data_IF_824250178393
#
_entry.id   IF_824250178393
#
_cell.length_a   1.000
_cell.length_b   1.000
_cell.length_c   1.000
_cell.angle_alpha   90.00
_cell.angle_beta   90.00
_cell.angle_gamma   90.00
#
_symmetry.space_group_name_H-M   'P 1'
#
loop_
_entity.id
_entity.type
_entity.pdbx_description
1 polymer ?
#
# COMPACT_ATOMS: atom_id res chain seq x y z
N UNK A 1 -19.53 -0.26 48.54
CA UNK A 1 -18.58 -1.03 48.32
C UNK A 1 -18.88 -2.17 48.15
N UNK A 2 -20.03 -3.44 48.95
CA UNK A 2 -20.96 -4.45 48.61
C UNK A 2 -21.79 -4.54 47.26
N UNK A 3 -22.70 -3.12 47.44
CA UNK A 3 -23.46 -3.14 46.63
C UNK A 3 -23.06 -3.28 44.85
N UNK A 4 -21.69 -2.34 44.99
CA UNK A 4 -21.10 -2.75 43.66
C UNK A 4 -20.79 -3.72 43.41
N UNK A 5 -20.63 -4.58 44.16
CA UNK A 5 -20.26 -6.03 44.03
C UNK A 5 -20.78 -7.53 43.92
N UNK A 6 -22.19 -6.92 44.05
CA UNK A 6 -23.41 -7.75 44.24
C UNK A 6 -24.33 -7.50 42.97
N UNK A 7 -24.11 -6.24 41.97
CA UNK A 7 -24.40 -5.72 40.69
C UNK A 7 -23.14 -6.40 40.14
N UNK A 8 -22.16 -6.42 40.21
CA UNK A 8 -21.21 -7.22 39.09
C UNK A 8 -21.28 -8.59 39.02
N UNK A 9 -21.53 -9.29 40.35
CA UNK A 9 -22.19 -10.87 40.52
C UNK A 9 -23.43 -11.01 39.64
N UNK A 10 -24.40 -10.33 39.87
CA UNK A 10 -25.64 -9.86 38.92
C UNK A 10 -25.27 -10.30 37.26
N UNK A 11 -23.92 -9.38 36.96
CA UNK A 11 -23.95 -9.34 35.40
C UNK A 11 -22.66 -10.43 35.11
N UNK A 12 -22.04 -11.10 35.86
CA UNK A 12 -21.20 -12.17 35.87
C UNK A 12 -22.10 -13.52 35.32
N UNK A 13 -23.15 -13.13 36.26
CA UNK A 13 -24.53 -14.82 35.64
C UNK A 13 -25.18 -14.29 34.38
N UNK A 14 -25.66 -13.34 34.09
CA UNK A 14 -26.33 -13.17 32.67
C UNK A 14 -25.05 -13.20 31.62
N UNK A 15 -23.81 -13.13 31.82
CA UNK A 15 -22.65 -13.00 30.80
C UNK A 15 -22.49 -14.85 30.67
N UNK A 16 -22.35 -15.28 31.44
CA UNK A 16 -22.55 -16.57 31.34
C UNK A 16 -23.48 -16.99 30.53
N UNK A 17 -24.74 -17.08 30.65
CA UNK A 17 -26.01 -16.98 29.64
C UNK A 17 -25.37 -16.27 28.53
N UNK A 18 -24.99 -15.29 28.15
CA UNK A 18 -24.57 -14.98 27.25
C UNK A 18 -23.65 -15.51 26.35
N UNK A 19 -22.56 -16.26 27.02
CA UNK A 19 -21.62 -16.83 26.42
C UNK A 19 -22.17 -18.46 26.07
N UNK A 20 -23.28 -18.99 26.82
CA UNK A 20 -23.99 -20.01 26.42
C UNK A 20 -24.53 -19.81 25.18
N UNK A 21 -25.43 -19.21 25.01
CA UNK A 21 -26.21 -18.72 23.64
C UNK A 21 -25.21 -18.63 22.53
N UNK A 22 -24.36 -17.85 23.19
CA UNK A 22 -23.38 -17.40 21.42
C UNK A 22 -22.87 -18.78 20.81
N UNK A 23 -22.70 -19.83 21.48
CA UNK A 23 -22.05 -20.88 21.42
C UNK A 23 -22.95 -21.72 20.63
N UNK A 24 -24.12 -21.70 21.29
CA UNK A 24 -25.36 -22.85 20.71
C UNK A 24 -25.39 -21.79 19.18
N UNK A 25 -25.63 -20.51 19.47
CA UNK A 25 -25.63 -19.89 17.88
C UNK A 25 -24.87 -19.83 17.04
N UNK A 26 -23.96 -20.25 17.06
CA UNK A 26 -22.23 -20.66 15.97
C UNK A 26 -22.44 -21.79 15.50
N UNK A 27 -23.03 -22.69 16.51
CA UNK A 27 -22.83 -24.27 16.27
C UNK A 27 -24.43 -24.64 15.01
N UNK A 28 -25.86 -23.49 15.28
CA UNK A 28 -26.11 -23.35 14.11
C UNK A 28 -25.84 -22.27 13.56
N UNK A 29 -24.84 -21.73 13.22
CA UNK A 29 -24.19 -21.30 12.19
C UNK A 29 -23.96 -22.04 11.30
N UNK A 30 -23.34 -22.91 11.85
CA UNK A 30 -22.19 -23.64 11.24
C UNK A 30 -23.17 -24.80 9.93
N UNK A 31 -23.96 -25.71 10.52
CA UNK A 31 -25.05 -26.31 9.83
C UNK A 31 -25.65 -25.00 8.88
N UNK A 32 -25.70 -24.07 9.01
CA UNK A 32 -26.32 -22.93 8.09
C UNK A 32 -25.18 -23.06 7.20
N UNK A 33 -23.91 -22.66 7.38
CA UNK A 33 -22.83 -22.68 6.33
C UNK A 33 -23.27 -24.16 5.32
N UNK A 34 -22.82 -25.13 5.92
CA UNK A 34 -23.08 -26.79 5.35
C UNK A 34 -24.62 -26.54 4.44
N UNK A 35 -25.28 -26.08 4.97
CA UNK A 35 -26.35 -26.64 4.01
C UNK A 35 -26.48 -25.01 2.75
N UNK A 36 -25.68 -24.37 2.59
CA UNK A 36 -25.61 -23.06 2.05
C UNK A 36 -24.28 -23.59 1.04
N UNK A 37 -23.61 -24.20 1.52
CA UNK A 37 -22.55 -25.19 0.55
C UNK A 37 -23.16 -25.88 -0.33
N UNK A 38 -23.68 -26.96 0.20
CA UNK A 38 -24.58 -28.37 -0.22
C UNK A 38 -25.53 -27.63 -1.21
N UNK A 39 -26.60 -26.18 -1.19
CA UNK A 39 -27.16 -26.14 -1.97
C UNK A 39 -26.78 -25.00 -3.00
N UNK A 40 -25.37 -24.65 -2.68
CA UNK A 40 -24.82 -23.40 -3.66
C UNK A 40 -25.38 -22.31 -3.49
N UNK A 41 -26.20 -22.04 -2.29
CA UNK A 41 -26.39 -20.18 -1.63
C UNK A 41 -25.53 -19.29 -1.42
N UNK A 42 -26.00 -17.93 -1.87
CA UNK A 42 -24.76 -17.01 -0.55
C UNK A 42 -24.86 -16.74 0.51
N UNK A 43 -23.32 -16.50 1.48
CA UNK A 43 -23.50 -16.69 2.47
C UNK A 43 -24.25 -15.36 3.12
N UNK A 44 -23.30 -13.84 2.45
CA UNK A 44 -24.12 -12.84 2.67
C UNK A 44 -25.60 -12.32 1.99
N UNK A 45 -26.59 -12.12 2.57
CA UNK A 45 -27.87 -11.63 2.43
C UNK A 45 -28.18 -10.24 3.02
N UNK A 46 -28.08 -9.21 1.93
CA UNK A 46 -28.26 -7.98 2.83
C UNK A 46 -29.58 -7.69 3.51
N UNK A 47 -31.13 -8.28 2.65
CA UNK A 47 -31.99 -7.91 3.06
C UNK A 47 -32.61 -8.66 4.42
N UNK A 48 -32.12 -10.00 4.48
CA UNK A 48 -32.03 -10.72 5.57
C UNK A 48 -31.52 -9.92 6.69
N UNK A 49 -30.46 -9.62 6.68
CA UNK A 49 -29.58 -9.35 7.85
C UNK A 49 -30.33 -7.45 8.68
N UNK A 50 -30.68 -6.72 7.37
CA UNK A 50 -31.52 -5.74 8.13
C UNK A 50 -32.58 -5.84 8.44
N UNK A 51 -33.77 -6.86 7.63
CA UNK A 51 -34.90 -7.14 8.74
C UNK A 51 -34.45 -7.70 9.78
N UNK A 52 -33.23 -8.39 10.27
CA UNK A 52 -32.91 -9.04 11.48
C UNK A 52 -32.31 -7.80 12.84
N UNK A 53 -31.60 -7.19 11.96
CA UNK A 53 -31.40 -5.86 13.07
C UNK A 53 -32.09 -4.67 12.86
N UNK A 54 -33.58 -4.70 12.36
CA UNK A 54 -34.80 -4.32 12.96
C UNK A 54 -35.91 -5.09 14.02
N UNK A 55 -35.69 -6.29 13.79
CA UNK A 55 -36.45 -7.30 14.50
C UNK A 55 -35.71 -7.04 15.90
N UNK A 56 -34.32 -6.99 16.20
CA UNK A 56 -33.62 -6.87 17.73
C UNK A 56 -33.94 -5.79 18.11
N UNK A 57 -34.07 -4.87 17.21
CA UNK A 57 -33.97 -2.91 17.99
C UNK A 57 -35.72 -3.19 18.06
N UNK A 58 -36.70 -3.55 17.79
CA UNK A 58 -37.77 -3.64 18.44
C UNK A 58 -38.40 -4.08 19.26
N UNK A 59 -37.11 -4.93 20.22
CA UNK A 59 -37.13 -5.81 21.43
C UNK A 59 -36.83 -5.36 22.59
N UNK A 60 -36.21 -4.14 22.12
CA UNK A 60 -35.64 -3.20 23.37
C UNK A 60 -36.50 -1.63 23.34
N UNK A 61 -36.22 -1.37 24.92
CA UNK A 61 -37.24 0.46 25.24
C UNK A 61 -36.32 1.27 24.68
N UNK A 62 -35.43 1.27 25.01
CA UNK A 62 -34.41 3.08 25.19
C UNK A 62 -34.04 3.38 24.04
N UNK A 63 -33.66 3.84 23.27
CA UNK A 63 -32.93 4.66 21.74
C UNK A 63 -31.37 4.47 22.04
N UNK A 64 -30.98 3.94 23.30
CA UNK A 64 -29.90 3.67 23.62
C UNK A 64 -29.40 2.03 23.15
N UNK A 65 -30.45 1.29 23.98
CA UNK A 65 -30.14 0.06 24.10
C UNK A 65 -30.52 -0.50 22.38
N UNK A 66 -31.52 0.11 21.72
CA UNK A 66 -31.68 0.07 20.44
C UNK A 66 -30.61 0.25 19.27
N UNK A 67 -29.85 1.27 19.72
CA UNK A 67 -28.44 1.19 19.03
C UNK A 67 -27.69 0.44 19.37
N UNK A 68 -27.17 -0.10 20.65
CA UNK A 68 -26.30 -1.19 21.03
C UNK A 68 -26.94 -2.46 20.57
N UNK A 69 -27.97 -3.08 20.79
CA UNK A 69 -28.85 -4.49 20.29
C UNK A 69 -28.17 -4.39 18.96
N UNK A 70 -28.30 -3.19 18.01
CA UNK A 70 -27.81 -3.70 16.57
C UNK A 70 -26.66 -3.33 16.13
N UNK A 71 -25.39 -2.73 16.55
CA UNK A 71 -24.10 -2.68 16.75
C UNK A 71 -23.58 -4.25 17.61
N UNK A 72 -24.39 -5.03 18.56
CA UNK A 72 -23.66 -6.31 18.78
C UNK A 72 -24.70 -7.32 17.79
N UNK A 73 -25.61 -7.39 17.54
CA UNK A 73 -26.44 -8.35 16.11
C UNK A 73 -25.56 -7.76 14.77
N UNK A 74 -25.14 -6.73 14.42
CA UNK A 74 -23.87 -6.85 13.01
C UNK A 74 -22.77 -7.05 13.48
N UNK A 75 -21.75 -7.19 14.72
CA UNK A 75 -20.94 -8.48 15.31
C UNK A 75 -20.76 -9.62 14.93
N UNK A 76 -22.11 -10.01 15.55
CA UNK A 76 -22.97 -11.36 15.89
C UNK A 76 -22.83 -11.96 14.06
N UNK A 77 -23.14 -11.36 13.36
CA UNK A 77 -23.58 -11.46 11.81
C UNK A 77 -22.32 -11.22 11.05
N UNK A 78 -21.61 -10.67 11.39
CA UNK A 78 -19.97 -10.70 10.84
C UNK A 78 -18.96 -12.23 11.06
N UNK A 79 -19.73 -12.39 12.60
CA UNK A 79 -19.33 -13.70 12.67
C UNK A 79 -19.33 -15.19 12.00
N UNK A 80 -20.71 -14.75 12.01
CA UNK A 80 -21.42 -15.79 11.53
C UNK A 80 -20.95 -16.07 10.11
N UNK A 81 -20.93 -15.00 9.37
CA UNK A 81 -20.10 -15.39 7.48
C UNK A 81 -18.68 -15.31 7.70
N UNK A 82 -17.91 -15.31 8.73
CA UNK A 82 -16.52 -15.60 8.63
C UNK A 82 -16.53 -17.16 8.86
N UNK A 83 -17.37 -17.70 9.77
CA UNK A 83 -17.07 -19.09 9.80
C UNK A 83 -17.91 -19.71 8.63
N UNK A 84 -18.69 -19.62 8.03
CA UNK A 84 -19.26 -20.11 6.59
C UNK A 84 -18.29 -19.53 5.88
N UNK A 85 -17.85 -18.77 5.80
CA UNK A 85 -16.61 -18.42 4.66
C UNK A 85 -15.47 -19.15 4.58
N UNK A 86 -15.15 -19.46 5.66
CA UNK A 86 -13.93 -20.50 6.16
C UNK A 86 -14.46 -21.80 6.14
N UNK A 87 -15.90 -21.82 6.32
CA UNK A 87 -16.68 -23.47 5.67
C UNK A 87 -16.18 -23.55 4.03
N UNK A 88 -16.33 -22.42 3.38
CA UNK A 88 -16.54 -22.29 1.70
C UNK A 88 -15.33 -22.95 1.17
N UNK A 89 -14.25 -22.00 2.13
CA UNK A 89 -12.76 -22.60 1.78
C UNK A 89 -12.17 -23.39 1.67
N UNK A 90 -12.54 -24.17 3.22
CA UNK A 90 -12.27 -25.83 3.51
C UNK A 90 -12.84 -26.77 2.58
N UNK A 91 -13.94 -26.22 2.02
CA UNK A 91 -14.89 -27.48 0.88
C UNK A 91 -14.66 -26.99 -0.48
N UNK A 92 -13.40 -26.19 -0.98
CA UNK A 92 -13.04 -26.25 -2.45
C UNK A 92 -13.96 -25.07 -2.87
N UNK A 93 -14.88 -24.63 -2.21
CA UNK A 93 -16.12 -23.86 -3.12
C UNK A 93 -15.88 -22.77 -3.64
N UNK A 94 -14.71 -22.21 -2.98
CA UNK A 94 -14.02 -20.60 -3.23
C UNK A 94 -13.42 -21.38 -4.84
N UNK A 95 -13.79 -20.47 -5.58
CA UNK A 95 -13.00 -20.51 -6.98
C UNK A 95 -11.53 -19.62 -6.91
N UNK A 96 -10.78 -20.21 -7.63
CA UNK A 96 -9.24 -19.81 -7.61
C UNK A 96 -9.37 -18.17 -7.78
N UNK A 97 -8.29 -17.53 -7.17
CA UNK A 97 -8.34 -16.26 -7.66
C UNK A 97 -7.54 -16.32 -8.71
N UNK A 98 -8.13 -15.42 -9.53
CA UNK A 98 -7.25 -15.16 -10.88
C UNK A 98 -5.56 -14.61 -10.94
N UNK A 99 -4.78 -15.09 -10.22
CA UNK A 99 -3.23 -14.94 -9.69
C UNK A 99 -2.88 -16.31 -9.83
N UNK A 100 -1.75 -15.84 -11.05
CA UNK A 100 -0.87 -17.49 -10.81
C UNK A 100 0.49 -17.09 -9.81
N UNK A 101 0.69 -18.42 -9.28
CA UNK A 101 1.61 -18.49 -8.31
C UNK A 101 2.83 -18.48 -9.07
N UNK A 102 4.51 -17.94 -9.32
CA UNK A 102 5.31 -17.98 -9.74
C UNK A 102 6.69 -18.04 -8.92
N UNK A 103 7.77 -19.40 -8.76
CA UNK A 103 8.70 -19.00 -8.92
C UNK A 103 9.42 -18.11 -8.28
N UNK A 104 9.30 -17.43 -9.15
CA UNK A 104 10.85 -16.00 -9.32
C UNK A 104 10.00 -15.42 -10.53
N UNK A 105 10.33 -13.99 -10.00
CA UNK A 105 9.96 -13.25 -11.47
C UNK A 105 11.12 -13.21 -12.39
N UNK A 106 10.97 -13.68 -13.79
CA UNK A 106 12.08 -13.39 -14.85
C UNK A 106 12.96 -12.61 -15.04
N UNK A 107 13.90 -11.42 -14.20
CA UNK A 107 14.67 -10.34 -14.22
C UNK A 107 15.58 -10.80 -15.54
N UNK A 108 16.27 -11.52 -15.99
CA UNK A 108 17.72 -11.42 -17.05
C UNK A 108 16.73 -11.10 -18.20
N UNK A 109 15.99 -11.25 -18.33
CA UNK A 109 15.09 -11.04 -19.72
C UNK A 109 14.43 -10.08 -19.96
N UNK A 110 14.43 -9.48 -18.72
CA UNK A 110 12.65 -8.15 -18.46
C UNK A 110 13.28 -6.78 -19.35
N UNK A 111 11.89 -6.46 -19.75
CA UNK A 111 12.44 -4.95 -20.30
C UNK A 111 12.00 -4.25 -19.00
N UNK A 112 12.56 -3.76 -18.51
CA UNK A 112 12.03 -2.67 -17.38
C UNK A 112 12.15 -0.79 -17.80
N UNK A 113 10.84 -0.73 -17.25
CA UNK A 113 10.84 0.65 -17.37
C UNK A 113 11.18 1.83 -16.01
N UNK A 114 10.77 2.92 -15.86
CA UNK A 114 11.35 3.75 -14.95
C UNK A 114 10.66 4.94 -15.16
N UNK A 115 10.18 5.84 -14.53
CA UNK A 115 9.64 7.34 -14.91
C UNK A 115 10.79 8.41 -14.47
N UNK A 116 11.71 9.19 -15.06
CA UNK A 116 12.43 10.14 -14.89
C UNK A 116 13.42 10.66 -15.66
N UNK A 117 14.76 10.33 -15.71
CA UNK A 117 15.41 10.75 -16.72
C UNK A 117 17.56 9.86 -15.75
N UNK A 118 18.23 9.69 -16.72
CA UNK A 118 19.45 9.04 -16.41
C UNK A 118 19.96 9.61 -15.28
N UNK A 119 20.42 8.89 -13.98
CA UNK A 119 20.78 9.26 -12.78
C UNK A 119 19.60 9.38 -11.99
N UNK A 120 18.43 9.08 -11.98
CA UNK A 120 17.40 9.35 -11.17
C UNK A 120 17.04 8.32 -9.98
N UNK A 121 16.73 8.62 -8.75
CA UNK A 121 16.06 7.74 -8.07
C UNK A 121 15.30 6.57 -8.57
N UNK A 122 14.44 6.66 -9.41
CA UNK A 122 13.85 5.58 -9.82
C UNK A 122 14.86 4.61 -10.97
N UNK A 123 16.01 5.53 -11.54
CA UNK A 123 16.80 4.28 -12.03
C UNK A 123 17.86 3.53 -10.93
N UNK A 124 18.21 3.95 -9.81
CA UNK A 124 18.64 3.46 -8.99
C UNK A 124 18.13 2.32 -7.97
N UNK A 125 16.82 2.91 -7.80
CA UNK A 125 16.00 1.80 -7.55
C UNK A 125 15.76 0.01 -8.31
N UNK A 126 15.47 0.64 -9.65
CA UNK A 126 15.51 -0.89 -10.74
C UNK A 126 17.03 -1.06 -10.40
N UNK A 127 17.81 -0.21 -10.36
CA UNK A 127 19.16 -1.12 -10.50
C UNK A 127 19.34 -2.27 -9.61
N UNK A 128 18.68 -1.77 -8.07
CA UNK A 128 18.60 -2.62 -6.50
C UNK A 128 18.12 -3.34 -7.02
N UNK A 129 17.00 -3.39 -7.59
CA UNK A 129 16.12 -4.80 -7.68
C UNK A 129 16.38 -5.68 -9.05
N UNK A 130 17.00 -5.40 -9.87
CA UNK A 130 16.95 -6.25 -11.39
C UNK A 130 18.65 -5.63 -11.40
N UNK A 131 19.45 -5.44 -11.36
CA UNK A 131 20.69 -5.71 -11.40
C UNK A 131 21.03 -4.28 -11.75
N UNK A 132 22.61 -3.91 -12.53
CA UNK A 132 23.18 -2.70 -13.30
C UNK A 132 22.92 -2.76 -14.51
N UNK A 133 22.87 -4.10 -15.45
CA UNK A 133 22.79 -4.31 -16.38
C UNK A 133 21.22 -4.27 -16.99
N UNK A 134 20.16 -4.91 -16.25
CA UNK A 134 18.91 -4.98 -17.07
C UNK A 134 18.85 -3.73 -18.08
N UNK A 135 18.01 -4.74 -18.97
CA UNK A 135 17.12 -4.19 -20.09
C UNK A 135 16.52 -3.26 -19.96
N UNK A 136 16.61 -1.73 -19.73
CA UNK A 136 15.57 -1.19 -19.34
C UNK A 136 15.67 0.57 -20.07
N UNK A 137 14.55 1.25 -19.79
CA UNK A 137 14.36 2.60 -20.44
C UNK A 137 13.57 3.32 -19.90
N UNK A 138 13.60 4.93 -20.00
CA UNK A 138 13.18 6.30 -18.79
C UNK A 138 12.08 6.31 -19.92
N UNK A 139 10.68 7.07 -19.18
CA UNK A 139 9.86 8.03 -19.88
C UNK A 139 9.53 9.06 -18.75
N UNK A 140 8.72 9.74 -19.06
CA UNK A 140 8.48 10.76 -18.56
C UNK A 140 7.61 10.90 -17.43
N UNK A 141 6.06 10.86 -17.53
CA UNK A 141 5.40 10.26 -16.87
C UNK A 141 5.48 9.33 -16.00
N UNK A 142 4.58 9.04 -14.81
CA UNK A 142 4.25 7.65 -14.53
C UNK A 142 3.28 7.02 -15.31
N UNK A 143 2.32 7.76 -15.81
CA UNK A 143 1.01 7.23 -17.16
C UNK A 143 1.88 6.83 -18.01
N UNK A 144 2.89 7.35 -19.00
CA UNK A 144 3.92 6.66 -20.10
C UNK A 144 4.20 5.32 -19.43
N UNK A 145 5.02 5.00 -18.10
CA UNK A 145 5.11 3.92 -17.82
C UNK A 145 4.03 2.97 -17.64
N UNK A 146 3.05 3.12 -16.92
CA UNK A 146 1.65 2.44 -16.71
C UNK A 146 1.48 2.25 -18.22
N UNK A 147 1.63 2.92 -19.07
CA UNK A 147 1.07 2.32 -20.71
C UNK A 147 2.07 1.65 -21.22
N UNK A 148 3.74 2.23 -21.01
CA UNK A 148 4.57 0.88 -21.51
C UNK A 148 4.16 -0.24 -21.01
N UNK A 149 3.88 -0.79 -19.78
CA UNK A 149 3.38 -2.03 -19.51
C UNK A 149 2.37 -2.41 -20.43
N UNK A 150 1.21 -1.86 -20.71
CA UNK A 150 -0.03 -2.21 -20.92
C UNK A 150 -0.14 -2.67 -22.72
N UNK A 151 1.03 -1.87 -23.10
CA UNK A 151 0.99 -2.45 -24.35
C UNK A 151 2.39 -3.02 -24.52
N UNK A 152 2.84 -3.79 -23.56
CA UNK A 152 3.77 -4.79 -23.47
C UNK A 152 5.24 -4.02 -24.22
N UNK A 153 5.57 -2.87 -24.21
CA UNK A 153 6.61 -2.12 -24.45
C UNK A 153 8.16 -2.69 -23.19
N UNK A 154 7.10 -2.27 -22.05
CA UNK A 154 7.87 -2.82 -21.00
C UNK A 154 7.01 -4.32 -20.48
N UNK A 155 8.06 -4.86 -19.62
CA UNK A 155 7.36 -6.36 -18.72
C UNK A 155 6.97 -5.96 -17.25
N UNK A 156 8.37 -5.14 -16.85
CA UNK A 156 7.64 -4.22 -15.74
C UNK A 156 7.93 -2.94 -15.48
N UNK A 157 7.85 -2.00 -14.38
CA UNK A 157 8.22 -0.66 -14.25
C UNK A 157 8.38 -0.40 -12.60
N UNK A 158 9.03 -0.18 -12.64
CA UNK A 158 9.83 0.27 -10.77
C UNK A 158 9.11 2.25 -10.41
N UNK A 159 8.02 2.57 -9.48
CA UNK A 159 7.97 3.53 -9.12
C UNK A 159 7.41 3.73 -8.59
N UNK A 160 7.63 4.97 -7.63
CA UNK A 160 7.49 5.30 -6.19
C UNK A 160 6.58 5.64 -5.69
N UNK A 161 5.70 4.41 -4.80
CA UNK A 161 5.07 4.92 -4.01
C UNK A 161 4.46 5.65 -2.76
N UNK A 162 6.25 6.11 -1.90
CA UNK A 162 5.60 6.84 -0.68
C UNK A 162 7.10 6.80 -0.25
N UNK A 163 7.49 7.96 0.03
CA UNK A 163 8.74 8.62 0.64
C UNK A 163 8.40 9.20 2.17
N UNK A 164 9.12 8.67 3.23
CA UNK A 164 9.39 8.38 4.68
C UNK A 164 9.21 10.37 5.18
N UNK A 165 9.36 11.27 4.39
CA UNK A 165 9.47 12.87 4.46
C UNK A 165 8.27 13.19 4.07
N UNK A 166 7.77 13.69 2.67
CA UNK A 166 6.65 13.66 1.61
C UNK A 166 5.32 13.04 1.70
N UNK A 167 5.47 11.65 2.29
CA UNK A 167 4.42 11.11 2.39
C UNK A 167 4.16 9.96 1.55
N UNK A 168 2.72 9.88 0.99
CA UNK A 168 2.26 9.05 -0.86
C UNK A 168 2.45 9.88 -1.71
N UNK A 169 2.79 9.30 -2.63
CA UNK A 169 2.80 9.30 -4.19
C UNK A 169 1.57 9.15 -5.01
N UNK A 170 0.59 10.38 -4.36
CA UNK A 170 -1.11 10.48 -4.53
C UNK A 170 -1.10 10.26 -5.99
N UNK A 171 -0.71 10.43 -7.31
CA UNK A 171 -0.97 9.99 -8.88
C UNK A 171 -0.54 9.08 -8.93
N UNK A 172 0.28 7.79 -7.94
CA UNK A 172 0.75 6.49 -8.20
C UNK A 172 -0.66 5.63 -7.87
N UNK A 173 -1.51 5.87 -6.84
CA UNK A 173 -2.65 5.63 -6.38
C UNK A 173 -3.55 5.44 -7.59
N UNK A 174 -3.92 6.43 -8.10
CA UNK A 174 -4.81 6.98 -8.91
C UNK A 174 -4.39 6.51 -10.22
N UNK A 175 -3.32 6.10 -10.73
CA UNK A 175 -2.61 4.92 -11.41
C UNK A 175 -2.97 3.26 -11.47
N UNK A 176 -2.74 3.23 -10.25
CA UNK A 176 -2.89 1.76 -9.86
C UNK A 176 -4.03 1.27 -9.78
N UNK A 177 -5.76 2.01 -9.59
CA UNK A 177 -6.78 1.76 -9.94
C UNK A 177 -7.04 2.45 -11.52
N UNK A 178 -6.62 3.17 -12.35
CA UNK A 178 -6.75 3.40 -13.47
C UNK A 178 -6.67 1.82 -14.88
N UNK A 179 -5.11 1.51 -14.50
CA UNK A 179 -4.58 0.71 -15.44
C UNK A 179 -4.36 -0.48 -14.30
N UNK A 180 -5.07 -2.02 -15.52
CA UNK A 180 -5.03 -3.13 -14.79
C UNK A 180 -3.75 -3.84 -14.56
N UNK A 181 -2.67 -2.77 -13.58
CA UNK A 181 -1.28 -3.30 -13.22
C UNK A 181 -1.43 -3.95 -11.90
N UNK A 182 -0.13 -4.92 -11.38
CA UNK A 182 -0.43 -5.58 -10.08
C UNK A 182 1.18 -5.32 -9.67
N UNK A 183 1.43 -5.03 -8.29
CA UNK A 183 2.81 -5.13 -7.71
C UNK A 183 3.11 -6.63 -7.71
N UNK A 184 4.30 -6.90 -7.81
CA UNK A 184 4.95 -7.95 -7.21
C UNK A 184 6.42 -7.85 -6.88
N UNK A 185 6.54 -6.68 -6.38
CA UNK A 185 7.81 -6.75 -6.43
C UNK A 185 7.42 -5.06 -5.21
N UNK A 186 8.86 -4.93 -4.24
CA UNK A 186 9.10 -3.64 -3.54
C UNK A 186 10.28 -3.00 -3.18
N UNK A 187 11.01 -1.91 -3.11
CA UNK A 187 12.19 -2.04 -3.15
C UNK A 187 11.99 -0.66 -2.35
N UNK A 188 13.46 -0.62 -1.17
CA UNK A 188 13.31 1.01 -0.11
C UNK A 188 14.74 1.57 -1.07
N UNK A 189 14.75 3.10 -0.67
CA UNK A 189 16.39 3.11 -1.08
C UNK A 189 16.47 4.70 -0.32
N UNK A 190 17.26 4.59 0.21
CA UNK A 190 17.82 5.82 1.10
C UNK A 190 17.94 7.10 0.09
N UNK A 191 17.31 7.74 0.37
CA UNK A 191 17.36 9.15 -0.64
C UNK A 191 18.46 9.99 0.51
N UNK A 192 19.72 9.71 -0.06
CA UNK A 192 20.93 10.45 0.41
C UNK A 192 21.91 11.62 -0.39
N UNK A 193 21.72 12.66 -0.09
CA UNK A 193 22.33 13.86 -1.10
C UNK A 193 23.35 13.83 -0.81
N UNK A 194 24.55 14.20 -2.10
CA UNK A 194 25.59 14.36 -1.75
C UNK A 194 26.03 15.70 -2.59
N UNK A 195 27.01 16.19 -2.40
CA UNK A 195 27.53 17.51 -3.32
C UNK A 195 28.64 16.53 -4.30
N UNK A 196 27.95 16.62 -5.50
CA UNK A 196 28.95 16.14 -6.22
C UNK A 196 29.89 17.64 -7.20
N UNK A 197 31.28 16.93 -8.26
CA UNK A 197 31.62 18.10 -9.02
C UNK A 197 32.24 17.12 -10.02
N UNK A 198 33.40 18.17 -10.69
CA UNK A 198 34.21 17.65 -11.62
C UNK A 198 34.83 16.83 -11.37
N UNK A 199 36.08 15.20 -11.74
CA UNK A 199 36.78 14.72 -11.16
C UNK A 199 37.91 15.75 -10.99
N UNK A 200 38.27 16.13 -9.53
CA UNK A 200 39.60 16.71 -9.23
C UNK A 200 39.15 18.14 -8.83
N UNK A 201 37.73 18.63 -8.82
CA UNK A 201 37.03 19.90 -7.90
C UNK A 201 37.92 20.02 -6.59
N UNK A 202 38.14 20.84 -6.11
CA UNK A 202 37.99 20.90 -4.67
C UNK A 202 37.14 22.08 -4.28
N UNK A 203 36.50 21.93 -2.77
CA UNK A 203 35.19 22.53 -2.27
C UNK A 203 36.06 24.18 -2.38
N UNK A 204 36.81 24.49 -2.23
CA UNK A 204 37.22 25.53 -2.03
C UNK A 204 37.10 26.54 -3.61
N UNK A 205 36.68 25.82 -4.88
CA UNK A 205 36.94 26.03 -5.54
C UNK A 205 35.34 26.70 -6.17
N UNK A 206 34.46 25.92 -5.30
CA UNK A 206 32.97 25.98 -5.56
C UNK A 206 32.54 27.76 -5.20
N UNK A 207 31.41 27.78 -6.35
CA UNK A 207 31.05 29.38 -6.48
C UNK A 207 29.35 29.07 -6.53
N UNK A 208 29.13 27.91 -6.98
CA UNK A 208 27.45 27.73 -7.42
C UNK A 208 27.14 26.49 -7.42
N UNK A 209 25.85 26.24 -6.87
CA UNK A 209 24.95 25.08 -6.20
C UNK A 209 23.98 24.73 -6.95
N UNK A 210 24.11 23.64 -7.93
CA UNK A 210 22.94 23.44 -8.40
C UNK A 210 21.93 22.14 -7.46
N UNK A 211 20.67 22.22 -7.57
CA UNK A 211 19.85 21.19 -7.59
C UNK A 211 18.29 21.56 -7.32
N UNK A 212 17.03 20.72 -7.01
CA UNK A 212 15.97 20.60 -7.01
C UNK A 212 15.96 21.58 -5.93
N UNK A 213 14.46 22.33 -5.60
CA UNK A 213 14.75 23.26 -4.32
C UNK A 213 14.43 22.33 -3.08
N UNK A 214 14.02 21.11 -3.05
CA UNK A 214 13.33 20.38 -2.15
C UNK A 214 14.77 19.90 -1.89
N UNK A 215 15.52 19.26 -2.82
CA UNK A 215 16.86 18.79 -2.06
C UNK A 215 17.80 20.18 -1.64
N UNK A 216 17.96 21.17 -2.35
CA UNK A 216 18.61 22.08 -1.96
C UNK A 216 17.96 22.46 -0.41
N UNK A 217 16.67 22.56 -0.02
CA UNK A 217 16.14 22.67 1.13
C UNK A 217 16.04 21.44 2.18
N UNK A 218 16.55 20.21 1.81
CA UNK A 218 16.83 19.15 2.92
C UNK A 218 18.41 18.72 2.83
N UNK A 219 19.54 19.64 2.36
CA UNK A 219 20.77 19.56 2.57
C UNK A 219 21.06 21.52 3.38
N UNK A 220 19.97 22.08 4.16
CA UNK A 220 20.59 23.32 3.79
C UNK A 220 21.65 23.98 5.02
N UNK A 221 21.14 22.98 5.86
CA UNK A 221 22.38 23.33 7.35
C UNK A 221 23.86 22.75 7.01
N UNK A 222 24.31 22.40 6.02
CA UNK A 222 25.47 21.69 5.12
C UNK A 222 25.76 23.12 4.30
N UNK A 223 25.23 23.82 3.25
CA UNK A 223 25.27 24.77 2.28
C UNK A 223 25.20 26.06 3.60
N UNK A 224 24.60 26.44 4.26
CA UNK A 224 24.60 27.59 5.46
C UNK A 224 26.06 27.60 5.83
N UNK A 225 26.91 26.43 5.98
CA UNK A 225 27.95 26.76 6.31
C UNK A 225 29.28 27.17 5.26
N UNK A 226 28.31 27.25 3.74
CA UNK A 226 29.16 27.86 2.42
C UNK A 226 28.52 28.77 2.40
N UNK A 227 28.09 29.74 2.92
CA UNK A 227 26.77 30.80 2.85
C UNK A 227 27.23 31.45 1.79
N UNK A 228 28.63 31.74 0.80
CA UNK A 228 29.08 32.05 0.11
C UNK A 228 28.82 31.54 -1.38
N UNK A 229 28.41 30.39 -1.12
CA UNK A 229 27.77 29.82 -2.67
C UNK A 229 26.21 30.41 -2.86
N UNK A 230 26.20 30.74 -4.33
CA UNK A 230 25.01 30.31 -5.07
C UNK A 230 24.43 29.43 -5.24
N UNK A 231 23.24 29.14 -4.67
CA UNK A 231 22.15 28.39 -4.94
C UNK A 231 21.35 28.57 -5.75
N UNK A 232 21.26 27.29 -6.77
CA UNK A 232 20.48 27.45 -8.07
C UNK A 232 19.45 26.67 -8.27
N UNK A 233 17.94 26.42 -8.27
CA UNK A 233 16.88 25.23 -8.35
C UNK A 233 16.52 25.04 -9.65
N UNK A 234 16.88 23.80 -9.71
CA UNK A 234 16.69 22.90 -11.34
C UNK A 234 15.57 22.22 -11.25
N UNK A 235 15.00 21.47 -12.46
CA UNK A 235 13.76 20.63 -12.44
C UNK A 235 14.09 19.41 -11.16
N UNK A 236 15.06 19.17 -11.40
CA UNK A 236 15.33 17.74 -10.64
C UNK A 236 16.78 17.55 -10.36
N UNK A 237 17.01 16.83 -9.59
CA UNK A 237 18.84 16.75 -8.89
C UNK A 237 19.63 15.69 -10.22
N UNK A 238 18.83 14.61 -10.93
CA UNK A 238 19.90 14.09 -11.72
C UNK A 238 20.17 15.26 -12.62
N UNK A 239 19.41 16.23 -13.24
CA UNK A 239 19.48 16.94 -14.64
C UNK A 239 20.62 18.16 -13.30
N UNK A 240 20.39 18.63 -12.15
CA UNK A 240 21.67 19.15 -11.77
C UNK A 240 23.24 18.37 -11.88
N UNK A 241 23.68 17.08 -11.51
CA UNK A 241 24.28 16.44 -11.72
C UNK A 241 24.92 16.33 -13.37
N UNK A 242 24.33 15.88 -14.64
CA UNK A 242 24.18 15.89 -15.83
C UNK A 242 24.72 17.72 -16.71
N UNK A 243 24.07 18.67 -15.48
CA UNK A 243 24.63 20.38 -15.96
C UNK A 243 26.14 20.75 -15.57
N UNK A 244 26.51 19.99 -14.36
CA UNK A 244 28.07 19.97 -13.65
C UNK A 244 28.77 19.74 -14.80
N UNK A 245 28.71 18.13 -15.62
CA UNK A 245 29.22 17.37 -16.26
C UNK A 245 29.13 18.29 -18.12
N UNK A 246 28.01 18.87 -18.03
CA UNK A 246 27.83 19.77 -19.76
C UNK A 246 28.73 21.43 -19.59
N UNK A 247 28.71 22.09 -18.49
CA UNK A 247 29.32 23.35 -18.23
C UNK A 247 30.71 23.21 -18.26
N UNK A 248 31.17 21.61 -17.83
CA UNK A 248 32.74 21.67 -17.81
C UNK A 248 32.87 22.80 -16.80
N UNK A 249 32.19 23.51 -16.14
CA UNK A 249 33.05 24.26 -14.96
C UNK A 249 32.99 23.92 -13.67
N UNK A 250 34.78 24.25 -13.18
CA UNK A 250 34.77 23.28 -11.57
C UNK A 250 34.37 24.13 -10.48
N UNK A 251 34.28 25.91 -10.97
CA UNK A 251 33.66 26.61 -9.81
C UNK A 251 31.83 26.05 -9.80
N UNK A 252 31.44 24.97 -9.99
CA UNK A 252 29.81 24.60 -10.17
C UNK A 252 29.95 23.05 -9.21
N UNK A 253 28.70 22.80 -8.79
CA UNK A 253 28.55 21.72 -7.77
C UNK A 253 27.31 21.36 -8.28
N UNK A 254 26.58 20.56 -7.99
CA UNK A 254 25.27 19.40 -7.81
C UNK A 254 24.91 18.82 -6.63
N UNK A 255 24.06 19.37 -6.02
CA UNK A 255 23.67 18.14 -4.64
C UNK A 255 22.83 17.36 -5.53
N UNK A 256 23.19 16.12 -5.57
CA UNK A 256 22.70 14.95 -6.24
C UNK A 256 22.61 13.52 -5.16
N UNK A 257 21.91 12.33 -5.86
CA UNK A 257 22.60 11.52 -5.51
C UNK A 257 23.82 10.70 -5.65
N UNK A 258 24.25 9.64 -4.93
CA UNK A 258 25.66 9.31 -5.52
C UNK A 258 25.33 8.78 -6.83
N UNK A 259 24.63 8.00 -6.89
CA UNK A 259 23.89 7.25 -7.97
C UNK A 259 24.23 8.15 -9.30
N UNK A 260 23.69 9.57 -9.07
CA UNK A 260 23.52 10.31 -10.19
C UNK A 260 24.85 10.92 -10.50
N UNK A 261 25.48 11.31 -9.64
CA UNK A 261 27.39 11.23 -9.48
C UNK A 261 28.02 10.41 -10.25
N UNK A 262 27.72 8.89 -9.64
CA UNK A 262 28.76 8.10 -11.14
C UNK A 262 27.91 7.94 -12.09
N UNK A 263 26.90 7.92 -12.08
CA UNK A 263 26.04 7.61 -13.95
C UNK A 263 27.08 9.08 -14.58
N UNK A 264 26.72 10.31 -14.26
CA UNK A 264 27.39 11.44 -15.15
C UNK A 264 28.79 11.74 -15.05
N UNK A 265 29.86 10.33 -14.32
CA UNK A 265 31.46 10.96 -14.13
C UNK A 265 31.94 11.93 -13.46
N UNK A 266 31.34 12.53 -12.31
CA UNK A 266 31.47 13.14 -11.13
C UNK A 266 32.24 13.00 -9.81
N UNK A 267 32.65 13.03 -9.26
CA UNK A 267 33.26 12.97 -8.28
C UNK A 267 32.44 13.41 -7.23
N UNK A 268 32.04 12.50 -6.47
CA UNK A 268 31.65 12.83 -4.31
C UNK A 268 32.71 13.36 -4.26
N UNK A 269 32.62 14.76 -3.85
CA UNK A 269 33.39 15.85 -2.85
C UNK A 269 32.85 15.96 -1.39
N UNK A 270 31.39 15.31 -1.53
CA UNK A 270 31.04 15.12 0.59
C UNK A 270 29.75 14.24 0.02
N UNK A 271 29.78 13.42 1.26
CA UNK A 271 28.91 12.70 1.52
C UNK A 271 27.57 12.69 2.79
N UNK A 272 26.99 11.75 2.38
CA UNK A 272 25.75 12.60 3.20
C UNK A 272 25.43 13.81 3.91
N UNK A 273 24.64 14.77 2.83
CA UNK A 273 24.92 16.16 3.55
C UNK A 273 23.28 16.96 3.66
N UNK A 274 22.58 15.30 3.88
CA UNK A 274 21.08 15.76 4.22
C UNK A 274 21.20 16.22 5.71
N UNK A 275 20.10 17.10 5.86
CA UNK A 275 19.71 17.48 7.26
C UNK A 275 18.96 16.68 8.33
N UNK A 276 18.31 15.36 7.67
CA UNK A 276 17.91 14.00 8.57
C UNK A 276 18.29 13.16 8.10
N UNK A 277 18.53 12.37 8.34
CA UNK A 277 19.33 10.99 8.41
C UNK A 277 18.65 9.79 7.41
N UNK A 278 17.29 9.96 8.20
CA UNK A 278 16.04 8.85 8.09
C UNK A 278 14.88 8.85 6.86
N UNK A 279 15.63 9.67 5.84
CA UNK A 279 14.93 9.71 4.13
C UNK A 279 14.99 8.81 3.50
N UNK A 280 13.92 8.11 3.18
CA UNK A 280 13.64 6.36 2.16
C UNK A 280 12.35 6.67 1.84
N UNK A 281 12.82 6.62 0.53
CA UNK A 281 11.30 6.22 -0.90
C UNK A 281 11.28 4.28 -0.91
N UNK A 282 10.07 4.31 -0.72
CA UNK A 282 9.42 3.42 -1.18
C UNK A 282 9.11 3.08 -2.69
N UNK A 283 9.71 2.26 -3.62
CA UNK A 283 9.43 1.75 -5.01
C UNK A 283 8.81 0.06 -4.79
N UNK A 284 7.48 0.62 -5.71
CA UNK A 284 6.89 -0.51 -6.24
C UNK A 284 7.70 -0.99 -7.45
N UNK A 285 7.43 -2.41 -7.87
CA UNK A 285 7.60 -3.16 -9.27
C UNK A 285 6.09 -3.60 -9.96
N UNK A 286 5.57 -3.20 -10.65
CA UNK A 286 4.52 -3.61 -11.27
C UNK A 286 4.84 -4.50 -12.45
N UNK A 287 3.49 -5.04 -12.82
CA UNK A 287 3.15 -5.81 -14.21
C UNK A 287 1.99 -5.69 -14.52
N UNK A 288 1.74 -5.94 -15.86
CA UNK A 288 0.39 -6.47 -16.62
C UNK A 288 -0.43 -7.51 -16.22
N UNK A 289 0.90 -8.29 -15.68
CA UNK A 289 0.36 -10.22 -15.58
C UNK A 289 -0.20 -10.21 -13.80
N UNK A 290 -1.37 -10.76 -14.18
CA UNK A 290 -2.05 -11.33 -12.48
C UNK A 290 -0.83 -12.74 -11.91
N UNK A 291 0.33 -12.36 -11.84
CA UNK A 291 1.28 -13.42 -10.49
C UNK A 291 1.70 -12.50 -9.62
N UNK A 292 2.25 -13.53 -8.72
CA UNK A 292 2.54 -13.69 -7.16
C UNK A 292 3.79 -14.51 -7.33
N UNK A 293 4.95 -13.91 -6.39
CA UNK A 293 5.76 -14.58 -5.80
C UNK A 293 5.53 -15.86 -4.83
N UNK A 294 5.74 -16.98 -4.80
CA UNK A 294 5.67 -18.03 -3.81
C UNK A 294 6.18 -17.68 -2.38
N UNK A 295 7.15 -16.43 -1.97
CA UNK A 295 7.71 -15.99 -0.78
C UNK A 295 7.44 -15.12 -0.42
N UNK A 296 6.01 -14.41 -1.58
CA UNK A 296 5.66 -13.25 -0.96
C UNK A 296 4.78 -13.25 0.04
N UNK A 297 4.48 -11.79 1.08
CA UNK A 297 4.21 -11.87 2.18
C UNK A 297 3.68 -10.77 2.27
N UNK A 298 2.94 -10.11 1.50
CA UNK A 298 2.42 -9.06 1.68
C UNK A 298 1.48 -8.54 0.29
N UNK A 299 -0.03 -7.88 0.70
CA UNK A 299 -0.86 -7.51 -0.48
C UNK A 299 -1.47 -6.33 -0.17
N UNK A 300 -1.22 -5.78 -1.08
CA UNK A 300 -2.32 -4.19 -0.98
C UNK A 300 -3.53 -4.71 -1.83
N UNK A 301 -4.38 -4.14 -0.92
CA UNK A 301 -5.87 -3.81 -1.95
C UNK A 301 -6.24 -2.75 -1.81
N UNK A 302 -7.52 -2.35 -2.57
CA UNK A 302 -8.55 -0.94 -3.08
C UNK A 302 -9.44 -1.44 -3.25
N UNK A 303 -10.40 -0.74 -1.66
CA UNK A 303 -11.64 -0.81 -1.79
C UNK A 303 -12.41 0.06 -1.66
N UNK A 304 -13.73 0.52 -2.43
CA UNK A 304 -14.68 1.55 -1.53
C UNK A 304 -16.17 1.06 -1.05
N UNK A 305 -16.11 1.69 0.13
CA UNK A 305 -17.34 1.98 0.70
C UNK A 305 -18.09 2.89 0.52
N UNK A 306 -19.61 2.47 1.45
CA UNK A 306 -21.11 3.49 1.33
C UNK A 306 -20.06 4.55 2.40
N UNK A 307 -20.71 5.81 2.34
CA UNK A 307 -20.39 7.09 3.62
C UNK A 307 -21.46 6.88 4.68
N UNK A 308 -21.27 5.88 5.28
CA UNK A 308 -21.83 5.38 6.01
C UNK A 308 -21.46 5.02 7.54
N UNK A 309 -22.04 5.10 8.53
CA UNK A 309 -21.73 5.15 10.18
C UNK A 309 -21.04 3.59 9.86
N UNK A 310 -19.82 3.36 10.53
CA UNK A 310 -19.45 1.72 10.76
C UNK A 310 -18.80 1.29 9.34
N UNK A 311 -18.97 1.97 8.62
CA UNK A 311 -19.05 1.25 6.81
C UNK A 311 -17.25 0.34 7.02
N UNK A 312 -16.67 1.45 7.51
CA UNK A 312 -15.02 1.45 6.82
C UNK A 312 -14.88 0.10 8.19
N UNK A 313 -15.32 0.21 9.47
CA UNK A 313 -15.07 -0.22 10.85
C UNK A 313 -15.49 -1.94 10.29
N UNK A 314 -16.69 -1.76 10.05
CA UNK A 314 -17.25 -3.31 9.25
C UNK A 314 -16.28 -4.47 8.29
N UNK A 315 -15.63 -3.60 7.63
CA UNK A 315 -14.48 -3.91 6.39
C UNK A 315 -13.29 -4.31 7.16
N UNK A 316 -12.78 -3.68 8.07
CA UNK A 316 -11.24 -3.70 8.70
C UNK A 316 -11.82 -4.94 9.60
N UNK A 317 -13.00 -5.15 9.84
CA UNK A 317 -13.21 -6.47 10.69
C UNK A 317 -12.54 -8.21 10.25
N UNK A 318 -12.74 -8.17 8.80
CA UNK A 318 -12.49 -9.13 7.81
C UNK A 318 -11.19 -9.13 8.33
N UNK A 319 -10.13 -8.11 8.85
CA UNK A 319 -8.99 -8.44 9.21
C UNK A 319 -8.45 -9.24 10.40
N UNK A 320 -8.76 -8.22 10.84
CA UNK A 320 -8.60 -8.65 13.13
C UNK A 320 -9.10 -10.48 13.14
N UNK A 321 -10.06 -10.57 12.11
CA UNK A 321 -10.70 -12.16 12.28
C UNK A 321 -10.29 -13.40 12.02
N UNK A 322 -9.37 -12.56 10.81
CA UNK A 322 -8.27 -13.95 10.09
C UNK A 322 -6.92 -13.90 10.65
N UNK A 323 -6.87 -13.01 11.66
CA UNK A 323 -5.41 -12.76 12.23
C UNK A 323 -4.77 -12.09 11.02
N UNK A 324 -4.61 -11.68 10.26
CA UNK A 324 -4.27 -10.59 9.15
C UNK A 324 -3.48 -9.20 10.18
N UNK A 325 -1.88 -9.21 10.00
CA UNK A 325 -2.12 -7.89 9.96
C UNK A 325 -1.60 -7.25 9.16
N UNK A 326 -2.48 -5.54 9.26
CA UNK A 326 -2.81 -4.74 8.62
C UNK A 326 -1.15 -3.62 8.35
N UNK A 327 -0.04 -3.02 7.98
CA UNK A 327 0.67 -2.50 7.96
C UNK A 327 0.80 -1.65 7.21
N UNK A 328 -0.53 -1.00 6.74
CA UNK A 328 -0.91 0.77 6.03
C UNK A 328 -2.13 0.67 5.52
N UNK A 329 -2.94 2.10 5.58
CA UNK A 329 -4.06 2.56 5.87
C UNK A 329 -3.90 3.64 4.97
N UNK A 330 -4.59 4.29 3.38
CA UNK A 330 -4.68 5.47 3.29
C UNK A 330 -6.27 5.84 2.51
N UNK A 331 -6.43 6.96 2.37
CA UNK A 331 -8.03 7.53 2.35
C UNK A 331 -7.49 8.16 1.18
N UNK A 332 -8.58 7.65 -0.22
CA UNK A 332 -8.86 8.74 -1.29
C UNK A 332 -9.70 9.26 -1.47
N UNK A 333 -10.20 10.48 -1.85
CA UNK A 333 -11.47 10.89 -2.36
C UNK A 333 -11.86 10.36 -3.76
N UNK A 334 -12.88 9.41 -3.87
CA UNK A 334 -13.46 9.10 -5.27
C UNK A 334 -13.91 10.46 -6.17
N UNK A 335 -12.89 10.84 -7.45
CA UNK A 335 -13.34 11.66 -8.33
C UNK A 335 -14.74 11.58 -8.61
N UNK A 336 -15.56 12.37 -9.08
CA UNK A 336 -16.91 12.88 -9.40
C UNK A 336 -17.56 12.01 -8.17
N UNK A 337 -17.19 11.69 -6.94
CA UNK A 337 -18.11 11.27 -6.08
C UNK A 337 -18.16 11.92 -4.64
N UNK A 338 -18.89 12.96 -4.17
CA UNK A 338 -19.14 14.09 -3.36
C UNK A 338 -18.68 13.20 -1.97
N UNK A 339 -17.59 13.40 -1.11
CA UNK A 339 -17.89 12.67 0.20
C UNK A 339 -17.47 11.09 0.39
N UNK A 340 -17.31 10.38 -0.96
CA UNK A 340 -17.25 8.66 -1.13
C UNK A 340 -15.29 8.65 -1.15
N UNK A 341 -14.95 7.65 -0.47
CA UNK A 341 -13.90 7.13 -0.21
C UNK A 341 -13.43 6.16 -0.40
N UNK A 342 -12.23 5.52 -1.70
CA UNK A 342 -11.36 4.62 -1.34
C UNK A 342 -10.64 4.60 -0.42
N UNK A 343 -10.26 3.35 -0.04
CA UNK A 343 -9.35 2.88 1.01
C UNK A 343 -8.42 2.05 0.49
N UNK A 344 -7.00 2.46 0.16
CA UNK A 344 -5.64 1.55 0.05
C UNK A 344 -4.91 1.02 1.45
N UNK A 345 -4.94 -0.57 1.17
CA UNK A 345 -4.56 -0.94 2.44
C UNK A 345 -3.58 -2.23 2.22
N UNK A 346 -1.91 -2.33 2.93
CA UNK A 346 -1.19 -2.84 2.83
C UNK A 346 -1.58 -3.94 4.31
N UNK A 347 -1.55 -5.41 4.16
CA UNK A 347 -1.32 -6.29 4.98
C UNK A 347 -0.51 -7.91 4.31
N UNK A 348 0.14 -8.14 5.85
CA UNK A 348 0.30 -9.46 5.93
C UNK A 348 -0.22 -10.31 6.07
N UNK A 349 0.61 -11.37 4.32
CA UNK A 349 -0.36 -12.83 4.10
C UNK A 349 0.36 -13.02 2.40
N UNK A 350 0.02 -14.00 2.10
CA UNK A 350 -0.26 -14.74 0.65
C UNK A 350 -1.33 -14.92 0.42
N UNK A 351 -1.75 -14.38 -1.14
CA UNK A 351 -2.93 -14.82 -1.52
C UNK A 351 -3.01 -17.06 -1.62
N UNK A 352 -1.89 -17.48 -1.62
CA UNK A 352 -1.97 -18.44 -1.04
C UNK A 352 -2.97 -19.06 0.36
N UNK A 353 -3.02 -18.24 1.04
CA UNK A 353 -3.20 -18.63 2.82
C UNK A 353 -4.73 -18.43 2.22
N UNK A 354 -4.95 -19.45 3.28
CA UNK A 354 -6.61 -19.74 3.69
C UNK A 354 -7.34 -18.60 4.37
N UNK A 355 -6.64 -18.03 5.12
CA UNK A 355 -7.25 -16.33 5.78
C UNK A 355 -7.34 -15.51 5.15
N UNK A 356 -6.25 -15.32 4.15
CA UNK A 356 -6.26 -14.45 3.15
C UNK A 356 -7.70 -14.22 2.33
N UNK A 357 -7.74 -15.63 1.90
CA UNK A 357 -8.84 -16.00 0.35
C UNK A 357 -10.05 -16.10 1.35
N UNK A 358 -10.03 -16.29 2.29
CA UNK A 358 -11.45 -15.90 3.32
C UNK A 358 -11.53 -14.13 3.53
N UNK A 359 -10.82 -13.70 3.93
CA UNK A 359 -10.86 -12.05 4.18
C UNK A 359 -11.05 -11.18 3.03
N UNK A 360 -10.61 -11.66 1.39
CA UNK A 360 -10.75 -11.12 0.78
C UNK A 360 -12.07 -11.06 0.05
N UNK A 361 -12.92 -12.22 0.61
CA UNK A 361 -14.17 -13.52 0.03
C UNK A 361 -14.99 -12.35 0.84
N UNK A 362 -14.42 -11.91 2.13
CA UNK A 362 -15.82 -11.11 2.79
C UNK A 362 -15.86 -10.11 2.57
N UNK A 363 -14.36 -9.02 1.94
CA UNK A 363 -13.97 -7.94 1.37
C UNK A 363 -15.14 -7.47 -0.10
N UNK A 364 -15.16 -8.48 -0.64
CA UNK A 364 -15.58 -8.59 -1.76
C UNK A 364 -17.45 -8.31 -1.70
N UNK A 365 -17.97 -9.48 -0.80
CA UNK A 365 -19.38 -9.47 -0.77
C UNK A 365 -19.80 -8.25 0.14
N UNK A 366 -18.94 -7.17 0.78
CA UNK A 366 -19.40 -6.67 1.43
C UNK A 366 -19.19 -5.21 1.11
N UNK A 367 -18.18 -4.85 0.26
CA UNK A 367 -17.37 -3.49 -0.07
C UNK A 367 -18.32 -3.15 -1.51
N UNK A 368 -18.36 -2.40 -1.74
CA UNK A 368 -18.73 -1.43 -3.40
C UNK A 368 -17.99 -1.89 -4.30
N UNK A 369 -16.69 -1.99 -4.60
CA UNK A 369 -15.74 -2.33 -5.09
C UNK A 369 -14.55 -3.03 -4.61
N UNK A 370 -13.95 -3.75 -4.66
CA UNK A 370 -13.06 -4.55 -4.29
C UNK A 370 -11.56 -4.38 -5.55
N UNK A 371 -10.54 -4.03 -5.05
CA UNK A 371 -9.54 -4.68 -6.48
C UNK A 371 -8.37 -5.36 -5.50
N UNK A 372 -7.70 -6.29 -5.79
CA UNK A 372 -6.01 -7.01 -5.49
C UNK A 372 -5.09 -5.45 -6.63
N UNK A 373 -4.33 -5.21 -5.36
CA UNK A 373 -3.46 -4.09 -6.14
C UNK A 373 -2.47 -4.94 -6.87
N UNK A 374 -1.88 -6.24 -5.89
CA UNK A 374 -0.67 -7.33 -6.13
C UNK A 374 -0.46 -7.97 -4.62
N UNK A 375 0.19 -9.08 -4.76
CA UNK A 375 1.12 -9.65 -3.79
C UNK A 375 2.36 -9.72 -3.81
N UNK A 376 3.01 -9.55 -3.19
CA UNK A 376 4.26 -9.43 -3.38
C UNK A 376 5.43 -9.39 -2.23
#
# INVERSE_FOLDING_TARGET
MAELLELREQLDEIDAQIVELYEKRMNICEQVGEYKIAKGKKVFDRQREKNKLADVAARVSSDFNKKGIQELYQQLMSMSRKLQYQQLVKAGALGRLPFIEVDSLEKSTARVVFQGVEGAYGQAAMQQYFGENCNSFHVRTFRDAMEAIEEGSADFAVLPIENSSAGAVNEMYDLLVEFENYIVGETILPVTHTLAGLPGTKLSDIQRVYSKAEALMQTSRFLDVHADWQQISVVNTAIAAKKILEDADRTQAAVCSAYAAKVHGLSVLVEGINDEENNFTRFIVVTNQKIFRKDADKISICFEVAHESGSLYHLLSHFIYNDLNMTKIESRPVEGRSWEYRFFVDFEGSLSDGAVKNAIRGLREESRSLRILGNY
#
